data_IF_702857730316
#
_entry.id   IF_702857730316
#
_cell.length_a   1.000
_cell.length_b   1.000
_cell.length_c   1.000
_cell.angle_alpha   90.00
_cell.angle_beta   90.00
_cell.angle_gamma   90.00
#
_symmetry.space_group_name_H-M   'P 1'
#
loop_
_entity.id
_entity.type
_entity.pdbx_description
1 polymer ?
#
# COMPACT_ATOMS: atom_id res chain seq x y z
N UNK A 1 1.14 22.96 -7.43
CA UNK A 1 -0.39 23.64 -6.91
C UNK A 1 -0.16 24.32 -6.13
N UNK A 2 -1.68 25.06 -5.95
CA UNK A 2 -1.61 26.21 -4.71
C UNK A 2 -2.46 25.51 -3.63
N UNK A 3 -1.90 25.35 -2.42
CA UNK A 3 -2.77 24.38 -1.47
C UNK A 3 -2.93 25.65 -0.28
N UNK A 4 -4.36 26.01 0.26
CA UNK A 4 -4.67 26.57 1.09
C UNK A 4 -5.59 26.16 2.14
N UNK A 5 -5.33 26.21 3.15
CA UNK A 5 -5.82 25.93 5.00
C UNK A 5 -7.25 25.97 5.15
N UNK A 6 -8.09 27.40 4.80
CA UNK A 6 -9.07 27.54 4.81
C UNK A 6 -10.59 27.24 4.14
N UNK A 7 -11.78 27.48 4.43
CA UNK A 7 -12.88 27.07 4.24
C UNK A 7 -12.82 27.98 2.40
N UNK A 8 -13.01 27.86 1.26
CA UNK A 8 -13.13 28.49 0.00
C UNK A 8 -12.08 29.12 -0.04
N UNK A 9 -10.58 29.05 0.62
CA UNK A 9 -9.39 29.79 0.29
C UNK A 9 -9.18 29.92 -1.24
N UNK A 10 -9.07 28.45 -1.84
CA UNK A 10 -8.72 29.02 -3.34
C UNK A 10 -10.24 29.81 -4.09
N UNK A 11 -11.15 30.14 -3.45
CA UNK A 11 -11.95 31.23 -4.41
C UNK A 11 -11.89 32.09 -4.76
N UNK A 12 -10.19 32.82 -4.62
CA UNK A 12 -9.72 33.57 -5.57
C UNK A 12 -8.56 33.05 -5.89
N UNK A 13 -8.08 32.66 -7.10
CA UNK A 13 -6.86 31.67 -7.62
C UNK A 13 -5.85 32.75 -7.54
N UNK A 14 -6.09 34.32 -8.09
CA UNK A 14 -5.02 35.16 -8.46
C UNK A 14 -4.23 35.76 -6.87
N UNK A 15 -5.11 35.22 -5.53
CA UNK A 15 -4.63 35.55 -4.33
C UNK A 15 -4.01 34.11 -3.66
N UNK A 16 -3.99 33.49 -4.65
CA UNK A 16 -3.44 32.10 -3.72
C UNK A 16 -1.65 31.85 -4.94
N UNK A 17 -1.91 33.07 -5.55
CA UNK A 17 -0.24 33.37 -6.76
C UNK A 17 -0.29 34.51 -6.35
N UNK A 18 -0.61 35.56 -5.19
CA UNK A 18 0.51 36.06 -4.71
C UNK A 18 1.54 36.15 -3.73
N UNK A 19 1.55 34.41 -3.08
CA UNK A 19 2.70 34.43 -2.60
C UNK A 19 3.02 33.18 -3.56
N UNK A 20 4.60 33.42 -3.40
CA UNK A 20 5.63 33.22 -4.36
C UNK A 20 5.75 31.73 -4.15
N UNK A 21 5.23 30.49 -5.02
CA UNK A 21 5.66 29.38 -4.35
C UNK A 21 6.79 28.72 -3.72
N UNK A 22 6.47 27.77 -2.70
CA UNK A 22 7.83 26.78 -2.34
C UNK A 22 8.08 26.12 -3.74
N UNK A 23 9.66 26.75 -3.68
CA UNK A 23 10.24 25.80 -4.65
C UNK A 23 10.89 24.48 -4.12
N UNK A 24 10.18 23.43 -4.26
CA UNK A 24 11.34 22.00 -3.37
C UNK A 24 13.08 22.22 -4.18
N UNK A 25 13.88 21.77 -3.89
CA UNK A 25 15.36 21.18 -4.16
C UNK A 25 15.30 20.18 -5.03
N UNK A 26 15.47 20.16 -6.01
CA UNK A 26 16.13 19.20 -6.88
C UNK A 26 17.42 18.65 -6.27
N UNK A 27 16.70 17.01 -6.08
CA UNK A 27 17.32 15.99 -5.44
C UNK A 27 18.14 15.40 -7.44
N UNK A 28 19.49 14.83 -7.01
CA UNK A 28 19.87 13.56 -8.09
C UNK A 28 19.88 12.33 -7.22
N UNK A 29 19.04 11.69 -7.61
CA UNK A 29 18.67 10.20 -7.61
C UNK A 29 19.48 9.48 -7.87
N UNK A 30 20.16 8.42 -7.21
CA UNK A 30 20.89 7.12 -8.09
C UNK A 30 19.46 6.32 -8.90
N UNK A 31 19.87 5.93 -9.88
CA UNK A 31 18.94 4.64 -10.13
C UNK A 31 19.70 3.34 -9.98
N UNK A 32 18.94 2.60 -9.65
CA UNK A 32 19.48 1.56 -8.94
C UNK A 32 18.43 0.26 -9.16
N UNK A 33 18.37 -1.01 -9.69
CA UNK A 33 16.92 -1.90 -9.72
C UNK A 33 17.77 -3.37 -9.55
N UNK A 34 17.60 -3.94 -8.22
CA UNK A 34 17.88 -5.33 -8.02
C UNK A 34 16.95 -6.16 -7.72
N UNK A 35 17.32 -7.41 -8.71
CA UNK A 35 16.18 -8.19 -8.80
C UNK A 35 17.33 -9.59 -9.23
N UNK A 36 17.10 -10.53 -7.83
CA UNK A 36 17.89 -11.62 -8.36
C UNK A 36 17.91 -12.54 -9.61
N UNK A 37 17.49 -12.24 -11.01
CA UNK A 37 16.93 -13.15 -12.03
C UNK A 37 17.96 -12.10 -13.04
N UNK A 38 17.82 -10.67 -13.22
CA UNK A 38 18.61 -9.68 -14.29
C UNK A 38 19.87 -9.47 -14.53
N UNK A 39 20.65 -9.39 -15.54
CA UNK A 39 22.26 -9.30 -15.84
C UNK A 39 22.46 -7.58 -15.06
N UNK A 40 24.26 -7.99 -14.69
CA UNK A 40 24.61 -6.60 -13.91
C UNK A 40 24.26 -5.32 -14.55
N UNK A 41 24.06 -4.31 -13.66
CA UNK A 41 23.28 -3.39 -14.32
C UNK A 41 24.05 -2.50 -15.71
N UNK A 42 22.79 -2.56 -16.54
CA UNK A 42 23.41 -1.29 -17.60
C UNK A 42 23.83 0.09 -16.92
N UNK A 43 24.33 1.01 -17.44
CA UNK A 43 24.28 1.92 -17.23
C UNK A 43 23.16 2.84 -16.73
N UNK A 44 22.35 3.20 -15.34
CA UNK A 44 21.28 3.65 -15.70
C UNK A 44 21.61 5.33 -15.30
N UNK A 45 21.09 6.07 -16.24
CA UNK A 45 21.46 7.19 -15.53
C UNK A 45 20.51 7.59 -14.59
N UNK A 46 21.56 8.79 -13.49
CA UNK A 46 20.85 9.16 -12.79
C UNK A 46 19.40 9.87 -13.14
N UNK A 47 18.65 10.39 -12.20
CA UNK A 47 16.94 11.30 -12.18
C UNK A 47 17.41 12.17 -11.49
N UNK A 48 16.47 13.81 -11.93
CA UNK A 48 15.67 14.67 -10.80
C UNK A 48 14.70 14.70 -10.68
N UNK A 49 14.68 14.62 -9.35
CA UNK A 49 13.39 15.01 -8.90
C UNK A 49 13.27 15.90 -7.71
N UNK A 50 11.79 16.23 -6.66
CA UNK A 50 12.28 16.59 -5.56
C UNK A 50 12.55 15.55 -4.81
N UNK A 51 12.41 14.57 -4.53
CA UNK A 51 12.35 13.26 -3.43
C UNK A 51 12.78 12.27 -4.24
N UNK A 52 14.04 11.38 -3.57
CA UNK A 52 13.94 9.82 -4.22
C UNK A 52 13.04 8.85 -3.55
N UNK A 53 13.16 7.76 -4.26
CA UNK A 53 12.51 6.95 -3.45
C UNK A 53 13.06 5.48 -3.48
N UNK A 54 13.09 5.12 -2.48
CA UNK A 54 13.89 3.71 -2.91
C UNK A 54 12.57 2.59 -1.90
N UNK A 55 11.91 1.28 -2.82
CA UNK A 55 11.08 0.31 -2.74
C UNK A 55 11.68 -0.89 -2.81
N UNK A 56 12.03 -1.83 -1.35
CA UNK A 56 12.21 -3.14 -1.52
C UNK A 56 11.05 -4.23 -1.01
N UNK A 57 10.53 -4.98 -2.02
CA UNK A 57 9.92 -5.97 -2.08
C UNK A 57 10.63 -7.72 -1.79
N UNK A 58 10.20 -8.07 -0.70
CA UNK A 58 10.06 -9.71 -0.27
C UNK A 58 9.57 -11.01 -0.90
N UNK A 59 10.25 -11.21 -1.73
CA UNK A 59 9.52 -12.58 -2.78
C UNK A 59 9.93 -13.92 -2.11
N UNK A 60 9.37 -15.17 -2.01
CA UNK A 60 9.57 -16.16 -2.22
C UNK A 60 9.65 -16.95 -3.11
N UNK A 61 11.46 -17.57 -3.51
CA UNK A 61 11.69 -18.19 -4.27
C UNK A 61 10.83 -19.70 -4.60
N UNK A 62 11.08 -20.16 -6.04
CA UNK A 62 10.21 -21.74 -5.69
C UNK A 62 10.65 -22.65 -4.94
N UNK A 63 12.13 -22.62 -4.49
CA UNK A 63 13.02 -23.87 -3.65
C UNK A 63 12.69 -23.56 -2.07
N UNK A 64 11.63 -22.13 -1.91
CA UNK A 64 11.43 -21.63 -0.44
C UNK A 64 12.02 -20.51 0.07
N UNK A 65 13.49 -20.31 -1.01
CA UNK A 65 14.18 -19.42 -0.37
C UNK A 65 13.79 -18.24 -0.49
N UNK A 66 13.82 -16.71 0.88
CA UNK A 66 13.67 -15.88 0.76
C UNK A 66 14.43 -14.56 -0.07
N UNK A 67 13.90 -14.23 -1.15
CA UNK A 67 14.69 -13.00 -1.98
C UNK A 67 14.30 -11.42 -2.02
N UNK A 68 15.24 -10.78 -2.04
CA UNK A 68 14.37 -9.34 -1.84
C UNK A 68 14.47 -8.70 -3.37
N UNK A 69 14.22 -7.82 -3.71
CA UNK A 69 14.14 -7.03 -5.14
C UNK A 69 14.23 -5.53 -4.18
N UNK A 70 15.05 -4.41 -5.40
CA UNK A 70 14.94 -3.23 -4.53
C UNK A 70 15.36 -2.30 -5.65
N UNK A 71 14.42 -1.32 -5.90
CA UNK A 71 14.42 -0.15 -7.08
C UNK A 71 14.82 1.03 -6.10
N UNK A 72 16.00 1.72 -6.75
CA UNK A 72 15.75 3.41 -6.26
C UNK A 72 15.83 4.31 -7.57
N UNK A 73 14.68 5.39 -7.40
CA UNK A 73 14.55 5.76 -8.54
C UNK A 73 13.96 7.45 -8.09
N UNK A 74 13.66 8.57 -8.87
CA UNK A 74 12.54 9.77 -7.83
C UNK A 74 11.37 9.39 -8.02
N UNK A 75 10.73 10.85 -7.21
CA UNK A 75 9.99 10.92 -7.55
C UNK A 75 8.87 10.64 -8.36
N UNK A 76 7.80 10.84 -8.92
CA UNK A 76 6.82 11.15 -9.83
C UNK A 76 6.54 12.46 -9.85
N UNK A 77 6.09 13.05 -11.26
CA UNK A 77 6.16 14.59 -11.41
C UNK A 77 4.77 14.65 -10.50
N UNK A 78 3.85 13.59 -10.07
CA UNK A 78 2.57 13.69 -9.29
C UNK A 78 2.66 13.67 -8.04
N UNK A 79 3.84 13.61 -7.51
CA UNK A 79 3.96 13.49 -6.30
C UNK A 79 4.20 14.91 -5.57
N UNK A 80 3.33 15.45 -5.48
CA UNK A 80 3.11 17.23 -5.00
C UNK A 80 3.88 17.46 -3.14
N UNK A 81 4.83 17.03 -2.80
CA UNK A 81 5.22 17.28 -1.49
C UNK A 81 4.44 16.49 -0.70
N UNK A 82 3.47 15.93 -1.05
CA UNK A 82 1.83 15.28 -0.13
C UNK A 82 2.31 13.86 0.35
N UNK A 83 1.83 12.63 -1.00
CA UNK A 83 1.92 11.19 -0.55
C UNK A 83 2.90 10.73 -1.57
N UNK A 84 3.33 9.86 -1.50
CA UNK A 84 3.86 8.51 -2.58
C UNK A 84 2.52 8.23 -3.63
N UNK A 85 2.36 8.41 -4.38
CA UNK A 85 1.35 7.51 -5.34
C UNK A 85 1.74 6.16 -5.84
N UNK A 86 2.90 5.22 -5.72
CA UNK A 86 3.50 4.04 -5.99
C UNK A 86 2.73 3.02 -4.87
N UNK A 87 2.48 3.00 -4.04
CA UNK A 87 1.88 1.78 -3.24
C UNK A 87 0.41 2.62 -2.64
N UNK A 88 -0.04 1.67 -2.41
CA UNK A 88 -1.70 2.24 -1.30
C UNK A 88 -1.47 2.91 -0.61
N UNK A 89 -0.57 2.72 0.24
CA UNK A 89 -0.84 3.58 1.48
C UNK A 89 -0.08 4.68 1.60
N UNK A 90 -0.76 6.03 2.07
CA UNK A 90 -0.39 7.24 1.77
C UNK A 90 0.81 7.28 3.23
N UNK A 91 1.84 8.22 2.96
CA UNK A 91 2.48 8.62 3.82
C UNK A 91 3.36 10.21 3.81
N UNK A 92 3.76 10.39 4.94
CA UNK A 92 4.63 11.62 3.82
C UNK A 92 5.88 11.91 3.94
N UNK A 93 6.44 12.77 2.94
CA UNK A 93 7.85 12.84 2.71
C UNK A 93 8.77 12.55 3.87
N UNK A 94 9.88 12.12 3.85
CA UNK A 94 11.28 12.05 4.65
C UNK A 94 10.53 11.60 5.40
N UNK A 95 10.50 9.85 4.87
CA UNK A 95 9.53 9.04 5.92
C UNK A 95 9.97 7.81 5.73
N UNK A 96 10.09 7.09 5.85
CA UNK A 96 10.37 5.21 5.73
C UNK A 96 9.27 4.53 6.35
N UNK A 97 8.70 3.67 5.71
CA UNK A 97 7.32 2.88 5.78
C UNK A 97 8.13 0.93 5.34
N UNK A 98 7.27 0.24 6.55
CA UNK A 98 7.51 -1.36 6.54
C UNK A 98 5.96 -1.17 6.28
N UNK A 99 5.70 -1.99 5.10
CA UNK A 99 4.07 -2.28 4.92
C UNK A 99 3.60 -3.79 4.43
N UNK A 100 2.69 -4.43 5.41
CA UNK A 100 2.54 -5.78 5.45
C UNK A 100 0.81 -5.80 5.27
N UNK A 101 0.69 -6.40 4.17
CA UNK A 101 -1.00 -6.16 3.62
C UNK A 101 -1.41 -7.12 2.33
N UNK A 102 -2.50 -7.05 2.47
CA UNK A 102 -2.99 -8.34 1.54
C UNK A 102 -2.74 -8.70 0.28
N UNK A 103 -2.64 -9.46 -0.51
CA UNK A 103 -2.46 -9.93 -2.07
C UNK A 103 -1.20 -9.20 -2.64
N UNK A 104 -0.61 -8.98 -1.37
CA UNK A 104 0.91 -8.40 -1.70
C UNK A 104 2.02 -9.36 -0.95
N UNK A 105 3.27 -8.92 -1.17
CA UNK A 105 4.53 -9.34 -0.29
C UNK A 105 4.55 -8.04 0.83
N UNK A 106 5.64 -8.16 1.59
CA UNK A 106 6.13 -7.25 2.61
C UNK A 106 6.85 -6.34 1.97
N UNK A 107 6.35 -4.97 1.84
CA UNK A 107 7.03 -3.78 1.22
C UNK A 107 8.00 -3.15 2.50
N UNK A 108 8.58 -2.06 2.01
CA UNK A 108 9.75 -1.45 2.70
C UNK A 108 10.04 -0.26 1.53
N UNK A 109 9.52 0.91 1.43
CA UNK A 109 9.44 1.99 0.76
C UNK A 109 10.07 3.10 1.63
N UNK A 110 11.08 4.05 0.74
CA UNK A 110 11.11 5.08 1.67
C UNK A 110 11.35 6.46 0.71
N UNK A 111 10.58 7.53 0.94
CA UNK A 111 10.46 8.25 0.11
C UNK A 111 10.67 9.89 0.83
N UNK A 112 11.72 10.94 0.04
CA UNK A 112 12.46 11.71 0.75
C UNK A 112 13.77 12.17 0.15
N UNK A 113 14.64 13.40 0.48
CA UNK A 113 15.30 14.14 0.23
C UNK A 113 16.90 13.14 -0.29
N UNK A 114 17.08 11.84 0.80
CA UNK A 114 18.11 10.70 0.70
C UNK A 114 17.30 9.63 1.21
N UNK A 115 16.87 8.60 0.49
CA UNK A 115 15.70 7.70 0.37
C UNK A 115 16.84 6.48 0.39
N UNK A 116 17.05 5.91 1.67
CA UNK A 116 18.08 4.66 2.19
C UNK A 116 16.99 3.91 2.84
N UNK A 117 16.66 2.63 2.90
CA UNK A 117 16.23 1.75 3.71
C UNK A 117 17.04 1.16 4.95
N UNK A 118 18.26 1.57 4.69
CA UNK A 118 19.59 0.92 5.72
C UNK A 118 19.85 1.87 7.02
N UNK A 119 19.18 2.95 6.81
CA UNK A 119 19.36 4.31 7.95
C UNK A 119 17.83 4.50 8.55
N UNK A 120 16.61 3.55 8.12
CA UNK A 120 15.77 3.84 8.55
C UNK A 120 16.04 3.30 10.07
N UNK A 121 15.06 3.86 11.39
CA UNK A 121 14.87 3.41 12.42
C UNK A 121 13.69 3.32 12.79
N UNK A 122 13.26 2.06 12.06
CA UNK A 122 11.84 1.40 12.71
C UNK A 122 11.37 1.04 14.41
N UNK A 123 10.04 1.93 15.05
CA UNK A 123 9.70 1.91 16.02
C UNK A 123 9.97 -0.48 16.57
N UNK A 124 10.28 -0.58 17.82
CA UNK A 124 10.01 -1.53 17.53
C UNK A 124 8.96 -1.84 19.05
N UNK A 125 8.88 -1.16 19.68
CA UNK A 125 7.52 -1.29 20.64
C UNK A 125 6.27 -0.06 20.61
N UNK A 126 5.27 -0.73 20.94
CA UNK A 126 3.90 -0.25 20.91
C UNK A 126 3.54 -0.97 19.56
N UNK A 127 3.66 -1.99 18.95
CA UNK A 127 3.18 -2.30 18.04
C UNK A 127 2.09 -3.25 18.21
N UNK A 128 1.16 -2.77 17.07
CA UNK A 128 -0.10 -4.30 17.58
C UNK A 128 -0.67 -4.79 16.05
N UNK A 129 -1.12 -5.45 16.69
CA UNK A 129 -2.13 -6.87 15.95
C UNK A 129 -2.79 -5.96 14.86
N UNK A 130 -3.20 -6.67 13.44
CA UNK A 130 -4.17 -6.12 12.12
C UNK A 130 -4.41 -7.16 11.17
N UNK A 131 -5.52 -6.86 10.81
CA UNK A 131 -5.64 -7.85 9.97
C UNK A 131 -5.36 -7.22 8.22
N UNK A 132 -4.61 -8.08 7.61
CA UNK A 132 -3.82 -7.83 6.13
C UNK A 132 -4.55 -8.70 5.41
N UNK A 133 -5.47 -8.10 4.68
CA UNK A 133 -6.45 -8.35 3.24
C UNK A 133 -6.63 -7.93 2.17
N UNK A 134 -6.96 -8.37 1.15
CA UNK A 134 -7.26 -7.60 -0.18
C UNK A 134 -8.79 -7.64 -0.35
N UNK A 135 -9.50 -6.71 -1.13
CA UNK A 135 -10.48 -6.91 -1.90
C UNK A 135 -10.95 -6.19 -2.70
N UNK A 136 -11.06 -6.65 -3.40
CA UNK A 136 -11.25 -5.91 -5.05
C UNK A 136 -12.63 -6.40 -5.62
N UNK A 137 -13.25 -5.25 -6.18
CA UNK A 137 -14.91 -5.22 -6.80
C UNK A 137 -14.75 -6.20 -8.47
N UNK A 138 -13.69 -6.60 -8.56
CA UNK A 138 -12.90 -7.08 -9.85
C UNK A 138 -12.86 -8.78 -9.76
N UNK A 139 -12.58 -9.01 -8.39
CA UNK A 139 -12.05 -10.54 -8.05
C UNK A 139 -12.98 -11.16 -6.81
N UNK A 140 -13.15 -12.30 -6.95
CA UNK A 140 -14.02 -12.96 -5.56
C UNK A 140 -13.16 -12.96 -4.30
N UNK A 141 -13.63 -12.38 -3.38
CA UNK A 141 -13.25 -12.17 -2.59
C UNK A 141 -12.97 -13.87 -1.43
N UNK A 142 -11.91 -13.63 -1.30
CA UNK A 142 -11.23 -14.96 -0.43
C UNK A 142 -10.76 -14.45 0.91
N UNK A 143 -11.72 -14.67 1.87
CA UNK A 143 -10.71 -14.14 2.89
C UNK A 143 -9.10 -14.68 3.41
N UNK A 144 -8.37 -14.05 3.06
CA UNK A 144 -6.79 -14.29 3.56
C UNK A 144 -6.50 -14.72 5.10
N UNK A 145 -7.33 -13.86 6.34
CA UNK A 145 -7.26 -14.14 7.53
C UNK A 145 -6.02 -13.78 7.87
N UNK A 146 -5.03 -12.64 7.42
CA UNK A 146 -3.90 -12.73 7.63
C UNK A 146 -3.45 -11.91 8.36
N UNK A 147 -3.00 -12.06 9.38
CA UNK A 147 -2.01 -10.76 10.72
C UNK A 147 -1.17 -10.40 10.32
N UNK A 148 -0.89 -9.70 11.02
CA UNK A 148 0.55 -8.63 10.29
C UNK A 148 0.56 -7.60 11.85
N UNK A 149 2.00 -7.25 12.15
CA UNK A 149 2.04 -6.40 13.03
C UNK A 149 2.62 -5.21 12.76
N UNK A 150 2.68 -4.09 13.10
CA UNK A 150 3.00 -2.62 12.70
C UNK A 150 2.76 -1.70 14.12
N UNK A 151 2.75 -0.61 14.39
CA UNK A 151 2.57 0.85 14.30
C UNK A 151 1.17 0.86 14.10
N UNK A 152 0.42 1.32 13.45
CA UNK A 152 -0.68 1.25 13.00
C UNK A 152 -1.49 -0.14 12.28
N UNK A 153 -2.40 -0.02 12.26
CA UNK A 153 -3.41 -0.73 11.59
C UNK A 153 -4.08 0.62 10.70
N UNK A 154 -4.27 -0.37 9.17
CA UNK A 154 -4.64 0.39 8.04
C UNK A 154 -5.81 -0.14 6.92
N UNK A 155 -6.61 1.01 6.56
CA UNK A 155 -7.72 0.75 5.62
C UNK A 155 -7.37 1.36 4.63
N UNK A 156 -6.85 1.24 3.48
CA UNK A 156 -6.81 2.14 2.71
C UNK A 156 -7.61 1.90 1.06
N UNK A 157 -8.36 3.12 0.80
CA UNK A 157 -9.54 2.25 -0.49
C UNK A 157 -9.05 3.07 -1.55
N UNK A 158 -8.47 2.58 -2.49
CA UNK A 158 -8.23 3.22 -4.27
C UNK A 158 -9.70 3.65 -5.01
N UNK A 159 -9.14 4.87 -5.48
CA UNK A 159 -10.23 5.13 -6.69
C UNK A 159 -10.93 4.15 -7.91
N UNK A 160 -10.23 3.34 -7.65
CA UNK A 160 -11.08 2.22 -8.52
C UNK A 160 -11.52 0.79 -8.11
N UNK A 161 -11.89 1.40 -6.76
CA UNK A 161 -12.75 0.70 -5.49
C UNK A 161 -12.21 -0.53 -4.98
N UNK A 162 -10.17 -0.82 -5.62
CA UNK A 162 -9.77 -2.10 -4.47
C UNK A 162 -9.28 -1.84 -3.05
N UNK A 163 -9.83 -1.71 -1.89
CA UNK A 163 -9.49 -1.72 -0.70
C UNK A 163 -8.47 -2.90 -0.09
N UNK A 164 -7.35 -2.50 0.55
CA UNK A 164 -6.28 -2.68 1.11
C UNK A 164 -6.27 -2.73 2.84
N UNK A 165 -6.37 -3.97 3.34
CA UNK A 165 -5.88 -3.91 4.96
C UNK A 165 -4.39 -4.15 5.31
N UNK A 166 -3.95 -3.64 6.24
CA UNK A 166 -2.80 -4.24 6.11
C UNK A 166 -2.03 -3.23 8.22
N UNK A 167 -0.56 -3.33 7.85
CA UNK A 167 -0.07 -2.32 8.61
C UNK A 167 0.88 -1.96 8.42
N UNK A 168 1.34 -0.58 9.43
CA UNK A 168 2.57 0.16 8.88
C UNK A 168 3.56 0.55 9.51
N UNK A 169 4.49 0.43 9.87
CA UNK A 169 5.51 0.58 10.84
C UNK A 169 6.54 1.82 10.09
N UNK A 170 6.10 3.03 10.56
CA UNK A 170 7.11 4.19 9.80
C UNK A 170 8.01 4.82 10.73
N UNK A 171 9.06 5.03 10.10
CA UNK A 171 10.16 5.89 10.25
C UNK A 171 10.06 7.31 9.92
N UNK A 172 9.69 8.15 10.28
CA UNK A 172 9.50 9.44 10.50
C UNK A 172 9.90 10.60 11.22
N UNK A 173 11.08 10.52 11.56
CA UNK A 173 11.94 11.00 12.05
C UNK A 173 12.75 12.49 11.86
N UNK A 174 12.61 12.22 10.74
CA UNK A 174 12.96 13.80 9.84
C UNK A 174 11.59 14.24 8.52
N UNK A 175 10.57 13.50 9.17
CA UNK A 175 9.65 14.32 8.50
C UNK A 175 8.87 15.71 9.25
N UNK A 176 8.68 16.46 8.53
CA UNK A 176 7.85 18.05 8.58
C UNK A 176 6.52 17.45 9.51
N UNK A 177 6.04 16.45 8.93
CA UNK A 177 4.48 16.07 9.36
C UNK A 177 4.53 14.58 9.87
N UNK A 178 4.31 14.42 11.31
CA UNK A 178 3.85 12.93 11.66
C UNK A 178 2.05 12.48 11.10
N UNK A 179 2.41 11.21 10.50
CA UNK A 179 1.25 10.64 11.07
C UNK A 179 0.91 10.36 12.05
N UNK A 180 -0.42 10.11 12.36
CA UNK A 180 -1.52 9.93 13.40
C UNK A 180 -2.57 9.22 12.89
N UNK A 181 -3.13 7.99 14.15
CA UNK A 181 -4.44 7.89 13.96
C UNK A 181 -5.36 8.88 13.14
N UNK A 182 -6.16 8.56 12.35
CA UNK A 182 -6.79 9.28 11.49
C UNK A 182 -7.66 9.20 9.83
N UNK A 183 -8.08 10.18 9.62
CA UNK A 183 -8.54 9.64 8.26
C UNK A 183 -7.94 10.83 6.83
N UNK A 184 -7.34 9.86 6.08
CA UNK A 184 -6.49 10.94 5.44
C UNK A 184 -6.75 10.51 3.48
N UNK A 185 -6.84 11.78 3.05
CA UNK A 185 -7.55 11.89 1.51
C UNK A 185 -6.23 12.39 0.68
N UNK A 186 -5.92 11.30 -0.43
CA UNK A 186 -4.66 12.00 -1.55
C UNK A 186 -5.58 12.58 -2.42
N UNK A 187 -4.98 13.84 -3.25
CA UNK A 187 -5.71 14.51 -4.28
C UNK A 187 -6.10 13.23 -5.50
N UNK A 188 -5.34 12.14 -5.58
CA UNK A 188 -5.84 11.07 -6.48
C UNK A 188 -6.95 10.24 -6.26
N UNK A 189 -7.61 10.61 -4.83
CA UNK A 189 -8.47 9.53 -4.36
C UNK A 189 -8.49 8.98 -3.64
N UNK A 190 -7.07 8.74 -3.44
CA UNK A 190 -7.19 7.37 -2.27
C UNK A 190 -7.62 8.13 -0.80
N UNK A 191 -8.46 6.84 -0.40
CA UNK A 191 -9.09 7.50 1.16
C UNK A 191 -7.98 6.36 2.23
N UNK A 192 -7.31 7.06 3.30
CA UNK A 192 -7.15 6.05 3.98
C UNK A 192 -6.98 6.14 5.43
N UNK A 193 -7.90 5.17 6.26
CA UNK A 193 -8.01 4.87 7.46
C UNK A 193 -6.96 4.42 8.52
N UNK A 194 -6.42 5.05 9.67
CA UNK A 194 -5.32 5.04 10.55
C UNK A 194 -5.93 4.82 11.75
N UNK A 195 -5.48 3.76 12.30
CA UNK A 195 -5.62 3.08 14.34
C UNK A 195 -4.85 2.75 14.24
N UNK A 196 -4.56 2.73 16.19
CA UNK A 196 -3.70 2.31 16.56
C UNK A 196 -4.11 1.27 17.77
N UNK A 197 -4.99 0.83 17.78
CA UNK A 197 -5.37 -0.36 18.64
C UNK A 197 -6.02 -1.74 17.91
N UNK A 198 -5.11 -2.54 18.60
CA UNK A 198 -5.46 -4.12 17.97
C UNK A 198 -6.52 -4.56 17.49
N UNK A 199 -6.22 -4.95 16.05
CA UNK A 199 -7.39 -5.33 15.13
C UNK A 199 -8.34 -4.42 14.89
N UNK A 200 -8.21 -3.04 15.25
CA UNK A 200 -9.27 -1.87 14.38
C UNK A 200 -9.38 -1.93 13.10
N UNK A 201 -8.92 -2.61 12.41
CA UNK A 201 -9.02 -2.54 11.05
C UNK A 201 -10.12 -3.84 10.74
N UNK A 202 -10.75 -4.27 11.58
CA UNK A 202 -11.53 -5.65 11.15
C UNK A 202 -12.89 -5.27 10.99
N UNK A 203 -13.56 -4.31 10.89
CA UNK A 203 -14.83 -3.61 11.10
C UNK A 203 -15.09 -3.16 9.68
N UNK A 204 -14.66 -3.57 8.25
CA UNK A 204 -14.99 -3.36 7.24
C UNK A 204 -16.27 -2.60 6.93
N UNK A 205 -17.24 -3.15 7.86
CA UNK A 205 -19.08 -2.46 7.49
C UNK A 205 -18.79 -0.86 7.98
N UNK A 206 -18.00 -0.33 9.43
CA UNK A 206 -18.04 0.81 9.41
C UNK A 206 -17.10 1.74 8.15
N UNK A 207 -16.51 1.37 7.97
CA UNK A 207 -15.40 1.65 6.57
C UNK A 207 -16.65 2.18 5.28
N UNK A 208 -17.12 1.09 5.18
CA UNK A 208 -18.40 1.19 3.90
C UNK A 208 -18.92 2.32 4.28
N UNK A 209 -20.00 2.23 5.65
CA UNK A 209 -20.76 3.66 6.56
C UNK A 209 -19.98 5.06 5.49
N UNK A 210 -18.60 4.94 5.54
CA UNK A 210 -18.46 6.12 5.74
C UNK A 210 -17.76 6.71 4.32
N UNK A 211 -18.24 5.99 3.45
CA UNK A 211 -17.86 5.67 1.85
C UNK A 211 -18.61 6.85 1.31
N UNK A 212 -17.79 7.58 0.31
CA UNK A 212 -18.21 8.98 -0.45
C UNK A 212 -19.83 7.98 -1.56
N UNK A 213 -20.66 8.95 -2.04
CA UNK A 213 -21.44 8.38 -3.02
C UNK A 213 -20.70 7.41 -3.96
N UNK A 214 -19.93 8.37 -4.66
CA UNK A 214 -19.43 7.97 -6.07
C UNK A 214 -18.84 6.06 -5.42
N UNK A 215 -18.72 5.91 -4.00
CA UNK A 215 -17.87 4.24 -3.92
C UNK A 215 -19.65 3.52 -3.28
N UNK A 216 -20.78 3.79 -3.99
CA UNK A 216 -21.72 3.36 -3.05
C UNK A 216 -22.21 2.44 -3.62
N UNK A 217 -21.49 1.89 -5.05
CA UNK A 217 -21.24 0.05 -5.90
C UNK A 217 -20.71 -0.68 -4.85
N UNK A 218 -19.97 -0.20 -4.25
CA UNK A 218 -19.05 -1.38 -3.50
C UNK A 218 -19.56 -1.63 -2.09
N UNK A 219 -20.62 -0.81 -1.76
CA UNK A 219 -20.98 -1.22 -0.49
C UNK A 219 -21.73 -2.69 -0.37
N UNK A 220 -21.80 -3.31 0.54
CA UNK A 220 -21.92 -4.91 0.71
C UNK A 220 -19.91 -6.16 0.92
N UNK A 221 -19.46 -5.27 0.89
CA UNK A 221 -18.17 -6.18 0.45
C UNK A 221 -18.10 -7.56 1.43
N UNK A 222 -18.70 -6.65 2.81
CA UNK A 222 -18.94 -7.59 3.75
C UNK A 222 -20.10 -8.76 3.71
N UNK A 223 -21.01 -8.63 2.83
CA UNK A 223 -22.28 -9.39 2.44
C UNK A 223 -22.21 -11.18 2.02
N UNK A 224 -22.05 -11.80 2.70
CA UNK A 224 -22.28 -13.31 2.47
C UNK A 224 -22.62 -13.50 1.03
N UNK A 225 -23.61 -12.65 0.40
CA UNK A 225 -24.28 -12.79 -1.35
C UNK A 225 -23.39 -12.81 -2.37
N UNK A 226 -22.76 -12.01 -2.38
CA UNK A 226 -21.26 -12.32 -3.25
C UNK A 226 -20.91 -13.79 -3.12
N UNK A 227 -20.74 -14.66 -2.03
CA UNK A 227 -20.24 -15.61 -2.41
C UNK A 227 -20.99 -16.65 -3.65
N UNK A 228 -22.15 -16.21 -4.08
CA UNK A 228 -23.38 -17.73 -4.61
C UNK A 228 -23.42 -17.09 -6.51
N UNK A 229 -23.01 -15.57 -6.49
CA UNK A 229 -22.95 -15.57 -8.25
C UNK A 229 -22.08 -16.21 -9.30
N UNK A 230 -20.96 -15.94 -8.92
CA UNK A 230 -19.79 -16.54 -9.39
C UNK A 230 -19.04 -17.75 -8.91
N UNK A 231 -19.42 -18.62 -8.06
CA UNK A 231 -18.84 -19.79 -7.47
C UNK A 231 -19.29 -20.50 -8.59
N UNK A 232 -20.62 -21.11 -9.04
CA UNK A 232 -21.27 -21.70 -9.64
C UNK A 232 -20.91 -21.68 -11.36
N UNK A 233 -20.49 -20.72 -11.57
CA UNK A 233 -19.27 -20.53 -12.59
C UNK A 233 -18.27 -20.99 -12.69
N UNK A 234 -17.14 -20.69 -11.34
CA UNK A 234 -15.92 -21.30 -11.43
C UNK A 234 -16.01 -22.72 -11.30
N UNK A 235 -17.04 -23.42 -10.68
CA UNK A 235 -17.00 -24.60 -10.57
C UNK A 235 -17.56 -25.38 -11.51
N UNK A 236 -18.28 -24.44 -12.55
CA UNK A 236 -18.46 -25.34 -13.38
C UNK A 236 -16.78 -25.28 -14.73
N UNK A 237 -16.44 -24.62 -14.41
CA UNK A 237 -15.17 -24.08 -15.44
C UNK A 237 -13.90 -24.96 -15.02
N UNK A 238 -13.88 -25.62 -13.69
CA UNK A 238 -13.17 -26.65 -12.86
C UNK A 238 -13.92 -27.49 -13.08
N UNK A 239 -15.00 -28.14 -13.41
CA UNK A 239 -15.65 -29.24 -13.57
C UNK A 239 -15.55 -29.51 -15.40
N UNK A 240 -15.45 -28.79 -15.99
CA UNK A 240 -14.91 -28.94 -17.64
C UNK A 240 -13.50 -28.67 -17.53
N UNK A 241 -12.80 -28.51 -16.93
CA UNK A 241 -11.11 -28.46 -16.73
C UNK A 241 -10.46 -30.01 -16.34
N UNK A 242 -11.80 -30.88 -16.02
CA UNK A 242 -11.17 -32.36 -15.40
C UNK A 242 -11.08 -33.61 -16.44
N UNK A 243 -10.52 -33.11 -18.29
CA UNK A 243 -9.90 -33.92 -19.00
C UNK A 243 -8.66 -33.47 -19.39
N UNK A 244 -7.95 -32.54 -18.17
CA UNK A 244 -6.72 -32.42 -18.42
C UNK A 244 -5.99 -32.78 -16.43
N UNK A 245 -5.53 -34.62 -16.85
CA UNK A 245 -4.77 -34.53 -15.72
C UNK A 245 -3.27 -33.72 -14.93
N UNK A 246 -2.64 -33.56 -14.13
CA UNK A 246 -2.78 -32.74 -12.75
C UNK A 246 -1.64 -32.46 -12.32
N UNK A 247 -0.76 -31.43 -11.75
CA UNK A 247 0.56 -31.48 -10.93
C UNK A 247 -0.24 -29.85 -9.39
N UNK A 248 -0.13 -31.31 -8.47
CA UNK A 248 -0.10 -31.25 -7.16
C UNK A 248 -0.15 -29.89 -6.56
N UNK A 249 -1.63 -28.90 -5.71
CA UNK A 249 -1.42 -28.48 -4.78
C UNK A 249 -1.48 -28.64 -3.31
N UNK A 250 -0.57 -29.65 -2.40
CA UNK A 250 -0.15 -30.69 -1.62
C UNK A 250 0.05 -29.55 -0.05
N UNK A 251 -1.11 -29.23 0.16
CA UNK A 251 -1.29 -28.42 1.62
C UNK A 251 -1.15 -29.71 2.45
N UNK A 252 -0.30 -29.81 2.85
CA UNK A 252 -0.02 -30.89 4.29
C UNK A 252 -0.38 -30.30 5.82
N UNK A 253 -1.69 -30.42 6.31
CA UNK A 253 -1.84 -30.22 7.62
C UNK A 253 -1.67 -31.80 8.23
N UNK A 254 -0.83 -32.13 9.40
CA UNK A 254 -1.36 -32.45 10.60
C UNK A 254 -1.84 -34.06 10.57
N UNK A 255 -0.50 -34.90 11.23
CA UNK A 255 -0.49 -35.56 11.92
C UNK A 255 -2.28 -36.31 12.90
N UNK A 256 -2.11 -37.37 13.17
CA UNK A 256 -2.05 -38.71 13.85
C UNK A 256 -2.03 -40.24 13.58
N UNK A 257 -1.58 -40.75 14.78
CA UNK A 257 -1.17 -42.02 14.85
C UNK A 257 -2.43 -42.84 15.12
N UNK A 258 -2.48 -44.43 14.83
CA UNK A 258 -1.53 -45.17 15.87
C UNK A 258 -0.36 -45.44 15.29
#
# INVERSE_FOLDING_TARGET
MCICDTDHCNRDPHALMKEPPTQLQWQVCKRQIVNGIDPPPRWTPPCAGNYCVYRRSKFTHDNGTKGYSSVNECSNSNDFDMFSSRVPFLFYPESCVRMEYGGQQDETMCYGSTADDTAAEYPTEGLVECHADFLSKNLPYIPIRKLCTGQFCVISALPQGDVYRGCLTIDQSKADRQMAPGYYRSYNGIEQWICSAPSCNYNLRKLEESWPEELAEFKSVTSPVHFDRNFGKILKILENSRDSQPYSLLLKTETLRP
#
